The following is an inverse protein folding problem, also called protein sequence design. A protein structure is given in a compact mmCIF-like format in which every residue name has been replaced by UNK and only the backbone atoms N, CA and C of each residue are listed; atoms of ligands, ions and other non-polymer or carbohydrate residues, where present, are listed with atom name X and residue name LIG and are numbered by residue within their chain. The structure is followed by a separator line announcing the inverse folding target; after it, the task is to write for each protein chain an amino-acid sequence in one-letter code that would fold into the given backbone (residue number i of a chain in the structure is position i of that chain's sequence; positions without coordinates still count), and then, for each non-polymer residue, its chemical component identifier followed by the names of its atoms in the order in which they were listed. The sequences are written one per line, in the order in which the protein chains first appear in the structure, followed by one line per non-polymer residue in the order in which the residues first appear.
data_IF_035607339541
#
_entry.id   IF_035607339541
#
_cell.length_a   1.000
_cell.length_b   1.000
_cell.length_c   1.000
_cell.angle_alpha   90.00
_cell.angle_beta   90.00
_cell.angle_gamma   90.00
#
_symmetry.space_group_name_H-M   'P 1'
#
loop_
_entity.id
_entity.type
_entity.pdbx_description
1 polymer ?
#
# COMPACT_ATOMS: atom_id res chain seq x y z
N UNK A 1 -26.08 9.23 -30.61
CA UNK A 1 -24.48 9.24 -29.54
C UNK A 1 -24.75 8.17 -28.80
N UNK A 2 -23.95 7.15 -28.79
CA UNK A 2 -23.44 6.13 -28.12
C UNK A 2 -22.02 6.54 -27.27
N UNK A 3 -22.27 7.07 -26.31
CA UNK A 3 -20.75 7.19 -25.70
C UNK A 3 -20.86 5.81 -24.35
N UNK A 4 -19.50 5.27 -24.44
CA UNK A 4 -18.93 4.60 -23.45
C UNK A 4 -18.31 5.38 -22.44
N UNK A 5 -18.48 5.67 -20.78
CA UNK A 5 -17.94 5.92 -19.79
C UNK A 5 -17.66 4.92 -18.63
N UNK A 6 -16.30 5.06 -18.30
CA UNK A 6 -15.85 4.29 -17.41
C UNK A 6 -14.73 5.18 -16.82
N UNK A 7 -14.60 4.42 -15.65
CA UNK A 7 -13.26 4.84 -14.54
C UNK A 7 -12.75 3.46 -14.06
N UNK A 8 -11.35 3.06 -15.04
CA UNK A 8 -11.08 2.00 -14.65
C UNK A 8 -10.19 2.45 -12.98
N UNK A 9 -11.01 1.28 -12.68
CA UNK A 9 -10.03 0.50 -11.11
C UNK A 9 -9.04 0.05 -11.12
N UNK A 10 -8.10 -0.81 -10.61
CA UNK A 10 -7.29 -1.38 -10.34
C UNK A 10 -7.72 -2.17 -9.10
N UNK A 11 -8.34 -3.62 -9.32
CA UNK A 11 -8.59 -4.13 -8.14
C UNK A 11 -7.13 -5.55 -8.01
N UNK A 12 -6.84 -5.25 -7.42
CA UNK A 12 -5.91 -6.43 -6.91
C UNK A 12 -4.97 -6.79 -7.70
N UNK A 13 -4.55 -5.91 -8.50
CA UNK A 13 -3.66 -5.81 -9.44
C UNK A 13 -3.87 -5.98 -10.96
N UNK A 14 -5.70 -5.98 -11.46
CA UNK A 14 -5.95 -6.42 -12.65
C UNK A 14 -6.88 -5.01 -12.92
N UNK A 15 -6.67 -4.21 -13.68
CA UNK A 15 -7.40 -3.43 -14.20
C UNK A 15 -8.60 -4.07 -14.71
N UNK A 16 -9.86 -3.21 -14.18
CA UNK A 16 -11.17 -3.54 -14.04
C UNK A 16 -11.62 -2.55 -14.88
N UNK A 17 -12.09 -2.63 -16.61
CA UNK A 17 -12.77 -2.32 -17.35
C UNK A 17 -14.57 -2.07 -16.74
N UNK A 18 -14.53 -0.47 -16.29
CA UNK A 18 -16.00 -0.16 -16.05
C UNK A 18 -16.88 0.27 -17.38
N UNK A 19 -17.85 -0.66 -18.10
CA UNK A 19 -18.52 0.36 -19.07
C UNK A 19 -19.96 0.36 -18.66
N UNK A 20 -20.70 2.04 -19.09
CA UNK A 20 -22.25 1.55 -18.90
C UNK A 20 -22.75 1.79 -20.18
N UNK A 21 -23.50 1.22 -20.74
CA UNK A 21 -24.27 0.74 -21.96
C UNK A 21 -25.28 1.58 -21.82
N UNK A 22 -25.55 2.84 -22.58
CA UNK A 22 -26.37 4.30 -22.61
C UNK A 22 -27.67 3.43 -23.52
N UNK A 23 -28.96 3.72 -22.85
CA UNK A 23 -30.02 3.05 -23.60
C UNK A 23 -31.08 3.73 -23.31
N UNK A 24 -31.48 4.21 -25.11
CA UNK A 24 -33.07 5.09 -24.82
C UNK A 24 -32.62 6.07 -26.27
N UNK A 25 -33.89 7.19 -26.41
CA UNK A 25 -33.88 8.25 -27.14
C UNK A 25 -33.76 9.35 -26.26
N UNK A 26 -33.70 9.41 -25.16
CA UNK A 26 -33.65 10.74 -24.10
C UNK A 26 -33.05 10.44 -22.74
N UNK A 27 -32.72 11.21 -21.94
CA UNK A 27 -31.82 11.29 -20.59
C UNK A 27 -32.78 10.40 -19.73
N UNK A 28 -34.04 11.15 -19.85
CA UNK A 28 -35.23 10.12 -18.87
C UNK A 28 -36.17 9.11 -19.56
N UNK A 29 -35.81 8.17 -19.79
CA UNK A 29 -36.96 6.82 -20.46
C UNK A 29 -38.08 6.72 -19.55
N UNK A 30 -39.42 6.95 -20.29
CA UNK A 30 -40.37 6.49 -19.59
C UNK A 30 -40.14 4.58 -19.16
N UNK A 31 -40.61 5.16 -17.60
CA UNK A 31 -40.94 3.73 -16.83
C UNK A 31 -41.42 2.70 -17.32
N UNK A 32 -42.61 2.85 -18.51
CA UNK A 32 -43.24 1.62 -19.23
C UNK A 32 -42.26 1.46 -20.80
N UNK A 33 -41.14 1.53 -20.74
CA UNK A 33 -40.18 1.70 -21.58
C UNK A 33 -39.62 0.73 -21.44
N UNK A 34 -38.75 0.69 -19.77
CA UNK A 34 -38.07 0.10 -19.22
C UNK A 34 -37.60 -1.44 -19.43
N UNK A 35 -38.76 -2.36 -19.24
CA UNK A 35 -38.79 -3.93 -19.77
C UNK A 35 -38.39 -4.17 -20.94
N UNK A 36 -39.00 -3.94 -21.97
CA UNK A 36 -38.62 -3.78 -23.48
C UNK A 36 -37.14 -3.32 -23.54
N UNK A 37 -36.67 -2.23 -22.74
CA UNK A 37 -35.13 -2.00 -22.88
C UNK A 37 -34.30 -2.78 -22.41
N UNK A 38 -34.46 -3.57 -21.15
CA UNK A 38 -33.58 -4.15 -20.34
C UNK A 38 -33.84 -5.41 -21.38
N UNK A 39 -35.17 -6.07 -22.05
CA UNK A 39 -35.19 -7.23 -22.66
C UNK A 39 -34.26 -6.65 -24.30
N UNK A 40 -34.38 -6.06 -24.36
CA UNK A 40 -33.60 -5.89 -26.04
C UNK A 40 -32.27 -5.70 -25.70
N UNK A 41 -31.10 -5.41 -24.72
CA UNK A 41 -30.44 -5.16 -23.99
C UNK A 41 -29.87 -6.82 -23.44
N UNK A 42 -30.91 -7.34 -22.93
CA UNK A 42 -30.14 -8.45 -22.11
C UNK A 42 -28.79 -9.53 -23.07
N UNK A 43 -29.21 -9.37 -24.31
CA UNK A 43 -28.44 -10.67 -24.71
C UNK A 43 -27.19 -9.93 -25.06
N UNK A 44 -26.99 -8.01 -25.75
CA UNK A 44 -25.48 -7.73 -25.65
C UNK A 44 -25.00 -7.57 -24.49
N UNK A 45 -25.53 -7.38 -23.25
CA UNK A 45 -24.80 -7.40 -22.24
C UNK A 45 -23.89 -9.11 -21.60
N UNK A 46 -25.32 -10.04 -21.93
CA UNK A 46 -24.76 -10.99 -21.62
C UNK A 46 -23.58 -11.44 -22.51
N UNK A 47 -23.27 -11.57 -23.47
CA UNK A 47 -22.43 -11.00 -24.62
C UNK A 47 -20.81 -10.37 -24.28
N UNK A 48 -21.41 -9.22 -23.85
CA UNK A 48 -20.39 -8.78 -23.41
C UNK A 48 -19.67 -8.87 -21.70
N UNK A 49 -20.47 -9.50 -21.10
CA UNK A 49 -20.27 -10.07 -19.83
C UNK A 49 -19.48 -11.26 -20.11
N UNK A 50 -19.88 -12.30 -20.62
CA UNK A 50 -19.22 -13.72 -21.24
C UNK A 50 -17.40 -13.17 -21.70
N UNK A 51 -17.53 -11.77 -22.82
CA UNK A 51 -16.52 -11.27 -23.26
C UNK A 51 -15.43 -10.75 -21.98
N UNK A 52 -15.90 -10.71 -20.78
CA UNK A 52 -15.24 -9.49 -19.46
C UNK A 52 -14.25 -10.63 -19.22
N UNK A 53 -14.23 -11.86 -18.89
CA UNK A 53 -13.51 -13.07 -19.03
C UNK A 53 -12.21 -13.10 -19.75
N UNK A 54 -12.41 -12.79 -21.00
CA UNK A 54 -11.59 -12.44 -22.17
C UNK A 54 -10.81 -11.07 -21.96
N UNK A 55 -11.50 -9.88 -21.32
CA UNK A 55 -10.74 -8.73 -20.83
C UNK A 55 -9.64 -8.77 -20.16
N UNK A 56 -10.14 -10.18 -18.92
CA UNK A 56 -8.76 -10.65 -18.07
C UNK A 56 -7.32 -10.67 -18.90
N UNK A 57 -7.85 -11.57 -20.08
CA UNK A 57 -6.38 -11.86 -20.95
C UNK A 57 -5.73 -10.96 -21.87
N UNK A 58 -6.41 -10.14 -22.47
CA UNK A 58 -5.97 -8.81 -22.46
C UNK A 58 -5.24 -7.86 -21.83
N UNK A 59 -6.01 -7.69 -20.48
CA UNK A 59 -5.28 -6.64 -19.50
C UNK A 59 -3.97 -7.13 -19.20
N UNK A 60 -2.83 -6.39 -19.26
CA UNK A 60 -1.57 -7.09 -18.12
C UNK A 60 -1.45 -7.08 -16.98
N UNK A 61 -1.50 -8.32 -16.19
CA UNK A 61 -1.70 -7.80 -14.48
C UNK A 61 -0.16 -7.41 -14.14
N UNK A 62 -0.10 -7.05 -13.11
CA UNK A 62 0.94 -7.07 -12.30
C UNK A 62 0.98 -7.74 -10.48
N UNK A 63 2.14 -7.89 -10.12
CA UNK A 63 2.16 -8.37 -8.84
C UNK A 63 1.84 -7.01 -8.01
N UNK A 64 0.59 -7.58 -7.44
CA UNK A 64 -0.07 -6.28 -6.40
C UNK A 64 0.97 -5.28 -5.08
N UNK A 65 1.36 -4.90 -4.82
CA UNK A 65 2.26 -4.09 -3.63
C UNK A 65 1.78 -4.82 -2.65
N UNK A 66 2.52 -5.42 -1.72
CA UNK A 66 2.19 -6.19 -0.73
C UNK A 66 1.95 -5.13 0.58
N UNK A 67 1.17 -5.67 1.89
CA UNK A 67 0.80 -5.12 2.98
C UNK A 67 1.87 -5.06 3.65
N UNK A 68 3.15 -4.32 3.59
CA UNK A 68 3.69 -4.08 4.71
C UNK A 68 3.26 -3.51 6.54
N UNK A 69 3.96 -4.20 7.75
CA UNK A 69 3.77 -4.22 8.55
C UNK A 69 4.96 -4.28 9.51
N UNK A 70 5.33 -2.88 10.11
CA UNK A 70 6.42 -2.48 10.88
C UNK A 70 6.36 -2.85 12.55
N UNK A 71 7.06 -2.79 13.58
CA UNK A 71 7.06 -2.38 14.55
C UNK A 71 7.29 -0.84 14.42
N UNK A 72 6.91 -0.12 15.25
CA UNK A 72 6.81 1.18 15.79
C UNK A 72 8.32 1.54 16.38
N UNK A 73 8.98 1.05 17.16
CA UNK A 73 9.70 1.66 17.89
C UNK A 73 10.97 -0.07 17.88
N UNK A 74 12.21 0.25 17.74
CA UNK A 74 13.39 -0.63 18.37
C UNK A 74 14.19 0.06 19.17
N UNK A 75 14.60 -0.46 20.26
CA UNK A 75 15.28 -0.17 21.52
C UNK A 75 16.82 -0.15 21.56
N UNK A 76 17.00 -1.62 20.15
CA UNK A 76 18.41 -1.94 20.07
C UNK A 76 19.05 -1.37 18.29
N UNK A 77 18.01 -0.92 17.59
CA UNK A 77 18.33 -0.77 16.54
C UNK A 77 17.85 -1.87 15.64
N UNK A 78 17.60 -3.42 16.20
CA UNK A 78 17.54 -4.49 15.42
C UNK A 78 15.82 -4.71 15.62
N UNK A 79 15.28 -5.04 14.50
CA UNK A 79 13.95 -5.31 14.30
C UNK A 79 13.63 -6.42 12.76
N UNK A 80 12.67 -7.03 12.96
CA UNK A 80 12.16 -7.32 11.09
C UNK A 80 11.15 -6.55 11.10
N UNK A 81 10.98 -6.34 9.82
CA UNK A 81 9.63 -5.76 8.90
C UNK A 81 8.95 -7.21 8.02
N UNK A 82 7.80 -6.63 7.96
CA UNK A 82 6.77 -8.27 7.32
C UNK A 82 6.34 -7.85 6.56
N UNK A 83 5.24 -8.55 5.70
CA UNK A 83 4.19 -8.17 4.74
C UNK A 83 3.32 -9.64 4.66
N UNK A 84 2.33 -8.75 3.91
CA UNK A 84 1.24 -9.46 3.79
C UNK A 84 1.08 -9.46 2.36
N UNK A 85 0.76 -10.45 1.34
CA UNK A 85 0.51 -10.80 -0.15
C UNK A 85 -0.58 -10.46 -0.16
N UNK A 86 -1.15 -9.71 -1.28
CA UNK A 86 -2.60 -9.32 -2.15
C UNK A 86 -2.92 -10.84 -3.25
N UNK A 87 -3.65 -11.23 -2.82
CA UNK A 87 -4.24 -12.18 -3.88
C UNK A 87 -2.91 -13.25 -4.43
N UNK A 88 -2.95 -13.84 -3.59
CA UNK A 88 -1.41 -14.88 -3.40
C UNK A 88 -2.24 -16.03 -4.58
N UNK A 89 -3.49 -15.84 -4.67
CA UNK A 89 -4.07 -17.24 -6.21
C UNK A 89 -3.29 -16.88 -6.95
N UNK A 90 -3.49 -15.46 -7.25
CA UNK A 90 -3.35 -15.14 -8.96
C UNK A 90 -2.31 -14.52 -9.01
N UNK A 91 -1.21 -13.75 -8.02
CA UNK A 91 -0.04 -13.45 -8.51
C UNK A 91 1.46 -14.24 -8.04
N UNK A 92 1.32 -14.79 -7.06
CA UNK A 92 1.87 -16.03 -6.42
C UNK A 92 3.38 -15.39 -7.03
N UNK A 93 4.03 -14.36 -5.98
CA UNK A 93 5.24 -13.96 -6.09
C UNK A 93 6.52 -14.94 -5.85
N UNK A 94 7.07 -14.73 -6.21
CA UNK A 94 8.39 -15.94 -6.16
C UNK A 94 9.63 -15.09 -5.40
N UNK A 95 9.52 -13.85 -5.64
CA UNK A 95 10.69 -12.87 -4.84
C UNK A 95 10.06 -12.06 -4.51
N UNK A 96 10.87 -10.80 -3.11
CA UNK A 96 10.32 -9.82 -2.56
C UNK A 96 12.06 -8.55 -2.92
N UNK A 97 11.91 -7.60 -3.26
CA UNK A 97 12.39 -6.15 -2.83
C UNK A 97 12.16 -5.80 -1.71
N UNK A 98 13.35 -5.37 -0.69
CA UNK A 98 13.27 -4.36 0.06
C UNK A 98 13.99 -3.08 -0.10
N UNK A 99 13.64 -2.26 0.16
CA UNK A 99 14.50 -0.62 -0.31
C UNK A 99 13.98 -0.05 0.63
N UNK A 100 15.48 0.23 1.34
CA UNK A 100 15.38 1.34 2.58
C UNK A 100 15.49 3.05 1.84
N UNK A 101 14.45 3.74 2.60
CA UNK A 101 14.60 4.99 2.22
C UNK A 101 15.38 5.78 3.26
N UNK A 102 16.09 6.72 3.36
CA UNK A 102 16.95 7.87 4.26
C UNK A 102 17.11 9.09 3.70
N UNK A 103 17.21 10.02 4.73
CA UNK A 103 17.38 11.26 5.30
C UNK A 103 15.79 11.79 4.48
N UNK A 104 15.08 11.25 4.77
CA UNK A 104 13.52 12.29 4.87
C UNK A 104 13.45 13.34 5.42
N UNK A 105 12.71 14.31 3.68
CA UNK A 105 12.55 15.76 4.32
C UNK A 105 11.06 15.73 3.11
N UNK A 106 10.79 16.77 4.13
CA UNK A 106 9.48 17.38 3.57
C UNK A 106 9.43 19.51 3.70
N UNK A 107 8.73 19.53 2.18
CA UNK A 107 9.10 20.87 2.24
C UNK A 107 8.08 21.58 1.34
N UNK A 108 7.51 22.72 1.08
CA UNK A 108 7.02 23.33 -0.12
C UNK A 108 8.35 23.95 -1.35
N UNK A 109 7.50 22.70 -2.22
CA UNK A 109 8.11 22.88 -3.87
C UNK A 109 7.99 24.38 -4.27
N UNK A 110 8.70 25.31 -4.46
CA UNK A 110 8.69 26.67 -5.21
C UNK A 110 8.81 26.44 -6.35
N UNK A 111 9.08 25.19 -7.10
CA UNK A 111 9.93 25.39 -8.03
C UNK A 111 10.85 25.56 -9.10
N UNK A 112 11.39 26.89 -8.03
CA UNK A 112 12.80 27.69 -8.50
C UNK A 112 13.99 26.45 -8.60
N UNK A 113 14.28 25.50 -8.13
CA UNK A 113 15.20 24.24 -8.67
C UNK A 113 14.93 23.26 -9.51
N UNK A 114 15.75 22.85 -9.98
CA UNK A 114 15.41 21.40 -10.72
C UNK A 114 14.41 20.47 -10.05
N UNK A 115 13.34 20.13 -10.90
CA UNK A 115 12.13 19.58 -9.98
C UNK A 115 12.26 17.83 -9.75
N UNK A 116 13.42 17.81 -9.33
CA UNK A 116 13.96 16.52 -8.49
C UNK A 116 13.07 15.32 -7.48
N UNK A 117 12.59 16.41 -6.86
CA UNK A 117 11.07 15.48 -6.21
C UNK A 117 9.78 14.99 -7.14
N UNK A 118 10.10 15.59 -8.49
CA UNK A 118 9.10 14.87 -9.20
C UNK A 118 8.91 14.20 -10.54
N UNK A 119 7.94 13.36 -10.68
CA UNK A 119 8.43 12.66 -12.15
C UNK A 119 7.26 13.76 -12.93
N UNK A 120 7.53 13.75 -14.22
CA UNK A 120 7.29 14.48 -14.74
C UNK A 120 6.41 13.90 -16.48
N UNK A 121 5.12 13.95 -16.58
CA UNK A 121 5.14 13.20 -18.10
C UNK A 121 3.95 14.59 -18.86
N UNK A 122 4.85 15.29 -19.66
CA UNK A 122 4.13 16.24 -20.40
C UNK A 122 4.25 17.50 -20.03
N UNK A 123 4.27 17.67 -18.57
CA UNK A 123 4.75 19.01 -17.82
C UNK A 123 5.84 19.07 -18.16
N UNK A 124 6.04 20.77 -17.95
CA UNK A 124 7.10 21.68 -18.46
C UNK A 124 7.44 22.65 -17.06
N UNK A 125 8.87 22.52 -17.13
CA UNK A 125 9.29 23.51 -15.99
C UNK A 125 9.28 24.75 -16.79
N UNK A 126 8.87 25.62 -16.05
CA UNK A 126 8.20 26.70 -17.34
C UNK A 126 8.06 28.30 -16.32
N UNK A 127 8.65 29.13 -17.14
CA UNK A 127 8.96 30.55 -16.81
C UNK A 127 7.36 31.37 -17.21
N UNK A 128 6.63 30.59 -17.96
CA UNK A 128 5.67 31.88 -19.14
C UNK A 128 4.20 32.35 -17.89
N UNK A 129 4.67 31.52 -16.78
CA UNK A 129 4.16 32.61 -15.58
C UNK A 129 4.30 31.76 -13.92
N UNK A 130 4.31 32.03 -13.06
CA UNK A 130 4.52 31.58 -11.89
C UNK A 130 3.64 32.30 -10.47
N UNK A 131 3.32 31.78 -9.80
CA UNK A 131 2.59 32.67 -8.38
C UNK A 131 3.60 33.56 -7.76
N UNK A 132 4.58 32.57 -7.33
CA UNK A 132 5.67 32.83 -6.50
C UNK A 132 7.25 32.47 -7.51
N UNK A 133 8.56 33.50 -7.25
CA UNK A 133 9.50 33.63 -8.37
C UNK A 133 9.37 33.45 -9.43
N UNK A 134 10.45 32.58 -9.98
CA UNK A 134 10.43 32.98 -11.44
C UNK A 134 9.79 31.99 -12.77
N UNK A 135 9.87 30.40 -11.75
CA UNK A 135 9.46 29.21 -12.69
C UNK A 135 8.03 28.34 -11.60
N UNK A 136 7.30 27.87 -12.56
CA UNK A 136 6.22 27.01 -11.81
C UNK A 136 6.10 26.04 -13.10
N UNK A 137 4.81 24.88 -12.82
CA UNK A 137 4.58 23.96 -13.43
C UNK A 137 4.23 23.92 -14.44
N UNK A 138 3.80 23.97 -15.37
CA UNK A 138 2.98 24.30 -17.02
C UNK A 138 2.36 22.65 -17.38
N UNK A 139 1.04 22.38 -17.91
CA UNK A 139 0.68 21.26 -18.26
C UNK A 139 1.12 20.63 -19.47
N UNK A 140 1.39 22.57 -20.12
CA UNK A 140 1.31 22.13 -21.97
C UNK A 140 -0.11 22.52 -22.10
N UNK A 141 -0.77 22.79 -23.46
CA UNK A 141 -1.69 23.41 -23.99
C UNK A 141 -2.63 22.64 -25.12
N UNK A 142 -2.13 21.62 -25.41
CA UNK A 142 -2.59 20.44 -26.95
C UNK A 142 -3.99 20.09 -26.33
N UNK A 143 -4.26 19.48 -27.61
CA UNK A 143 -5.70 18.70 -28.09
C UNK A 143 -5.49 17.58 -27.12
N UNK A 144 -6.03 16.30 -27.10
CA UNK A 144 -6.14 15.11 -26.58
C UNK A 144 -4.54 14.60 -25.10
N UNK A 145 -4.91 15.54 -24.23
CA UNK A 145 -3.39 15.45 -23.80
C UNK A 145 -4.01 14.34 -22.74
N UNK A 146 -3.60 14.04 -21.67
CA UNK A 146 -2.98 13.41 -20.04
C UNK A 146 -1.66 13.66 -19.46
N UNK A 147 -1.61 14.96 -19.28
CA UNK A 147 -0.37 15.31 -18.66
C UNK A 147 -0.32 14.98 -17.34
N UNK A 148 0.91 15.02 -16.73
CA UNK A 148 0.58 14.62 -15.08
C UNK A 148 2.44 14.95 -14.67
N UNK A 149 2.07 15.70 -13.28
CA UNK A 149 3.37 15.68 -12.50
C UNK A 149 3.09 15.07 -11.47
N UNK A 150 3.66 14.16 -10.61
CA UNK A 150 3.89 13.25 -9.47
C UNK A 150 4.91 13.66 -8.46
N UNK A 151 5.06 13.45 -7.28
CA UNK A 151 5.83 13.80 -6.36
C UNK A 151 6.84 11.96 -6.40
N UNK A 152 7.84 12.08 -6.58
CA UNK A 152 9.09 10.36 -6.77
C UNK A 152 8.46 10.04 -5.65
N UNK A 153 8.31 10.32 -4.28
CA UNK A 153 8.04 9.58 -2.95
C UNK A 153 6.66 9.47 -2.85
N UNK A 154 5.98 8.84 -2.03
CA UNK A 154 4.79 8.98 -1.29
C UNK A 154 4.96 9.60 0.12
N UNK A 155 4.28 10.19 0.33
CA UNK A 155 4.02 11.49 1.56
C UNK A 155 3.14 10.40 2.71
N UNK A 156 3.56 10.19 3.88
CA UNK A 156 3.50 9.94 5.10
C UNK A 156 2.46 10.74 5.68
N UNK A 157 0.79 10.23 5.15
CA UNK A 157 0.20 11.37 6.35
C UNK A 157 -0.41 11.11 7.51
N UNK A 158 0.11 12.37 8.13
CA UNK A 158 -0.43 12.65 9.44
C UNK A 158 -1.55 13.47 9.84
N UNK A 159 -1.99 13.32 11.24
CA UNK A 159 -3.44 13.55 11.38
C UNK A 159 -3.59 15.56 11.07
N UNK A 160 -4.02 16.19 10.15
CA UNK A 160 -4.49 17.28 10.09
C UNK A 160 -3.78 17.71 8.83
N UNK A 161 -2.99 17.04 8.40
CA UNK A 161 -2.80 17.19 6.88
C UNK A 161 -3.54 17.62 5.99
N UNK A 162 -3.39 18.42 5.40
CA UNK A 162 -3.52 19.07 3.84
C UNK A 162 -2.59 19.02 2.85
N UNK A 163 -3.27 18.68 1.33
CA UNK A 163 -2.17 18.99 0.36
C UNK A 163 -2.92 20.57 0.07
N UNK A 164 -2.05 21.52 0.22
CA UNK A 164 -1.63 23.20 -0.36
C UNK A 164 -0.65 22.82 -1.47
N UNK A 165 -1.45 24.32 -2.56
CA UNK A 165 -0.57 24.23 -3.98
C UNK A 165 -1.53 25.68 -4.37
N UNK A 166 -0.73 26.68 -5.05
CA UNK A 166 -1.22 27.45 -5.91
C UNK A 166 -1.40 27.35 -7.19
N UNK A 167 -2.96 27.31 -7.94
CA UNK A 167 -3.05 26.98 -9.64
C UNK A 167 -3.67 28.13 -10.10
N UNK A 168 -3.45 28.47 -11.75
CA UNK A 168 -4.01 28.96 -12.14
C UNK A 168 -4.14 28.43 -13.49
N UNK A 169 -5.17 28.46 -14.11
CA UNK A 169 -5.57 28.16 -15.06
C UNK A 169 -6.56 28.63 -16.09
N UNK A 170 -6.77 28.20 -17.37
CA UNK A 170 -8.06 28.33 -18.28
C UNK A 170 -8.08 27.51 -19.23
N UNK A 171 -9.02 26.43 -19.04
CA UNK A 171 -9.63 25.05 -19.58
C UNK A 171 -10.80 25.37 -20.13
N UNK A 172 -10.83 24.83 -21.30
CA UNK A 172 -12.38 24.62 -21.60
C UNK A 172 -13.64 24.41 -20.47
N UNK A 173 -14.42 25.16 -20.56
CA UNK A 173 -15.47 25.08 -19.38
C UNK A 173 -16.12 23.35 -19.99
N UNK A 174 -16.16 22.48 -18.81
CA UNK A 174 -17.02 21.32 -18.88
C UNK A 174 -16.02 20.54 -19.91
N UNK A 175 -14.86 20.36 -20.41
CA UNK A 175 -14.60 19.42 -21.09
C UNK A 175 -12.94 19.28 -20.85
N UNK A 176 -12.18 20.42 -20.77
CA UNK A 176 -10.54 20.50 -20.14
C UNK A 176 -10.43 20.10 -18.68
N UNK A 177 -10.22 18.88 -18.24
CA UNK A 177 -10.18 18.67 -16.36
C UNK A 177 -8.71 18.85 -16.05
N UNK A 178 -8.70 19.49 -15.14
CA UNK A 178 -7.43 19.87 -14.27
C UNK A 178 -8.03 18.49 -12.79
N UNK A 179 -7.11 17.81 -12.04
CA UNK A 179 -7.41 17.27 -11.28
C UNK A 179 -6.15 17.42 -10.45
N UNK A 180 -6.26 17.09 -8.77
CA UNK A 180 -5.46 16.67 -7.80
C UNK A 180 -5.67 15.40 -7.26
N UNK A 181 -4.25 14.49 -7.25
CA UNK A 181 -4.85 13.10 -7.39
C UNK A 181 -4.32 12.54 -6.02
N UNK A 182 -4.41 11.19 -5.38
CA UNK A 182 -3.55 10.92 -4.76
C UNK A 182 -3.05 9.15 -5.00
N UNK A 183 -2.11 8.24 -4.45
CA UNK A 183 -2.27 7.00 -4.97
C UNK A 183 -1.47 6.35 -3.69
N UNK A 184 -1.71 4.89 -3.44
CA UNK A 184 -0.73 4.64 -2.27
C UNK A 184 0.23 3.08 -3.49
N UNK A 185 0.21 3.33 -4.58
CA UNK A 185 0.60 2.84 -5.92
C UNK A 185 1.32 3.39 -7.36
N UNK A 186 0.72 4.30 -7.35
CA UNK A 186 0.70 4.91 -8.40
C UNK A 186 0.43 4.41 -10.06
N UNK A 187 -0.43 3.75 -9.55
CA UNK A 187 -1.46 2.63 -10.04
C UNK A 187 -2.81 3.11 -9.90
N UNK A 188 -3.48 3.00 -8.77
CA UNK A 188 -4.79 3.30 -8.26
C UNK A 188 -5.08 4.51 -8.13
N UNK A 189 -5.47 5.88 -8.68
CA UNK A 189 -5.43 7.18 -8.14
C UNK A 189 -7.10 7.80 -7.85
N UNK A 190 -6.97 8.53 -6.21
CA UNK A 190 -8.18 9.13 -6.12
C UNK A 190 -8.22 10.54 -6.14
N UNK A 191 -9.08 10.94 -6.60
CA UNK A 191 -9.27 12.37 -7.03
C UNK A 191 -9.02 12.77 -5.53
N UNK A 192 -8.56 14.46 -5.32
CA UNK A 192 -8.56 15.04 -4.06
C UNK A 192 -9.58 16.20 -4.18
N UNK A 193 -10.79 16.96 -3.54
CA UNK A 193 -10.95 17.96 -3.91
C UNK A 193 -11.52 17.97 -5.37
N UNK A 194 -12.82 19.24 -5.72
CA UNK A 194 -13.37 19.51 -6.92
C UNK A 194 -12.30 19.09 -8.34
N UNK A 195 -13.04 18.85 -9.52
CA UNK A 195 -12.19 18.70 -10.82
C UNK A 195 -12.61 20.34 -11.34
N UNK A 196 -11.69 20.67 -11.68
CA UNK A 196 -11.27 22.42 -12.22
C UNK A 196 -11.75 21.98 -14.02
N UNK A 197 -12.55 22.76 -14.35
CA UNK A 197 -12.93 22.95 -15.45
C UNK A 197 -13.60 23.65 -16.30
N UNK A 198 -13.04 25.10 -15.82
CA UNK A 198 -13.35 26.56 -16.39
C UNK A 198 -11.90 27.32 -16.63
N UNK A 199 -12.58 28.66 -15.56
CA UNK A 199 -11.10 29.61 -16.36
C UNK A 199 -11.08 30.46 -15.12
N UNK A 200 -9.47 29.92 -14.05
CA UNK A 200 -9.23 31.13 -13.05
C UNK A 200 -8.69 32.15 -13.69
N UNK A 201 -9.04 33.28 -13.52
CA UNK A 201 -8.55 34.77 -13.91
C UNK A 201 -7.44 35.17 -13.81
N UNK A 202 -7.18 34.59 -12.02
CA UNK A 202 -6.06 34.63 -11.47
C UNK A 202 -6.20 33.83 -10.60
N UNK A 203 -4.16 33.64 -9.57
CA UNK A 203 -4.11 32.59 -9.13
C UNK A 203 -5.44 32.15 -8.05
N UNK A 204 -5.14 30.84 -7.85
CA UNK A 204 -6.09 30.55 -6.73
C UNK A 204 -5.05 29.55 -6.13
N UNK A 205 -5.36 29.55 -4.62
CA UNK A 205 -4.46 29.33 -3.57
C UNK A 205 -5.60 28.05 -2.92
N UNK A 206 -5.58 26.39 -3.30
CA UNK A 206 -6.40 25.29 -3.03
C UNK A 206 -5.55 24.77 -1.93
N UNK A 207 -6.74 24.05 -0.81
CA UNK A 207 -6.49 23.23 0.12
C UNK A 207 -6.85 22.06 0.26
N UNK A 208 -6.84 21.03 -0.09
CA UNK A 208 -7.38 19.65 0.14
C UNK A 208 -6.74 18.68 1.08
N UNK A 209 -8.31 18.40 1.98
CA UNK A 209 -7.60 17.58 3.62
C UNK A 209 -6.84 16.02 3.11
N UNK A 210 -6.46 15.42 4.03
CA UNK A 210 -5.43 14.21 3.50
C UNK A 210 -6.23 13.53 4.56
N UNK A 211 -6.84 14.27 5.66
CA UNK A 211 -7.48 13.45 6.74
C UNK A 211 -7.93 11.58 6.36
N UNK A 212 -8.38 11.35 5.30
CA UNK A 212 -8.92 9.97 4.73
C UNK A 212 -7.28 9.20 4.93
N UNK A 213 -6.38 9.59 4.45
CA UNK A 213 -5.33 8.88 3.96
C UNK A 213 -4.43 8.92 5.60
N UNK A 214 -4.99 9.35 6.88
CA UNK A 214 -3.76 9.29 7.74
C UNK A 214 -3.67 7.82 8.52
N UNK A 215 -2.41 7.91 8.58
CA UNK A 215 -1.21 6.89 9.33
C UNK A 215 -1.10 5.56 7.47
N UNK A 216 -1.56 6.33 6.42
CA UNK A 216 -0.92 5.36 5.17
C UNK A 216 -0.11 6.40 4.44
N UNK A 217 1.13 6.57 3.60
CA UNK A 217 1.72 6.74 2.55
C UNK A 217 1.28 7.25 1.01
N UNK A 218 1.19 8.38 0.72
CA UNK A 218 0.39 8.51 -0.51
C UNK A 218 1.26 9.50 -1.73
N UNK A 219 1.47 9.08 -2.18
CA UNK A 219 1.76 9.82 -4.06
C UNK A 219 1.18 10.51 -4.31
N UNK A 220 1.18 12.08 -4.48
CA UNK A 220 0.13 13.03 -4.92
C UNK A 220 0.81 13.51 -6.54
N UNK A 221 -0.43 13.53 -6.95
CA UNK A 221 -0.21 13.95 -8.50
C UNK A 221 -1.00 15.15 -8.58
N UNK A 222 -0.82 15.99 -9.76
CA UNK A 222 -1.70 16.93 -10.64
C UNK A 222 -1.65 16.37 -11.80
N UNK A 223 -3.11 16.04 -12.24
CA UNK A 223 -3.09 15.25 -13.93
C UNK A 223 -4.48 16.74 -14.91
N UNK A 224 -3.84 17.05 -15.81
CA UNK A 224 -4.46 17.89 -16.93
C UNK A 224 -5.26 16.61 -17.92
N UNK A 225 -6.14 16.74 -18.43
CA UNK A 225 -6.54 15.68 -19.53
C UNK A 225 -7.38 16.94 -20.49
N UNK A 226 -7.16 17.10 -21.96
CA UNK A 226 -8.00 17.78 -22.43
C UNK A 226 -8.82 17.14 -23.57
N UNK A 227 -9.78 17.24 -24.04
CA UNK A 227 -10.10 16.84 -25.06
C UNK A 227 -9.80 16.61 -26.70
N UNK A 228 -11.00 17.05 -27.67
CA UNK A 228 -10.46 16.67 -29.37
C UNK A 228 -10.45 18.23 -29.45
N UNK A 229 -10.83 19.16 -28.49
CA UNK A 229 -11.60 20.81 -29.50
C UNK A 229 -10.65 21.59 -28.72
N UNK A 230 -11.11 22.87 -29.21
CA UNK A 230 -10.64 24.10 -27.97
C UNK A 230 -10.17 24.06 -27.54
N UNK A 231 -8.68 24.53 -28.02
CA UNK A 231 -7.27 24.71 -26.96
C UNK A 231 -7.41 25.87 -26.34
N UNK A 232 -7.14 26.08 -24.59
CA UNK A 232 -7.00 26.69 -24.09
C UNK A 232 -5.22 27.22 -23.25
N UNK A 233 -5.08 27.58 -22.69
CA UNK A 233 -3.77 27.77 -21.99
C UNK A 233 -3.38 27.04 -20.72
N UNK A 234 -3.78 25.99 -20.73
CA UNK A 234 -3.65 24.83 -19.69
C UNK A 234 -3.66 25.30 -18.02
N UNK A 235 -2.71 24.53 -17.51
CA UNK A 235 -2.59 24.75 -15.99
C UNK A 235 -1.47 24.91 -15.59
N UNK A 236 -1.24 25.79 -14.94
CA UNK A 236 0.17 25.91 -13.99
C UNK A 236 -0.15 25.86 -12.55
N UNK A 237 1.00 25.22 -11.99
CA UNK A 237 1.06 24.56 -10.70
C UNK A 237 2.25 25.65 -9.95
N UNK A 238 2.06 25.93 -8.82
CA UNK A 238 3.12 26.47 -7.82
C UNK A 238 2.70 26.15 -6.41
N UNK A 239 4.08 26.29 -5.39
CA UNK A 239 3.93 26.59 -3.77
C UNK A 239 3.15 25.62 -3.66
N UNK A 240 3.55 23.88 -4.12
CA UNK A 240 3.02 22.97 -3.51
C UNK A 240 3.84 22.47 -2.40
N UNK A 241 2.98 21.93 -1.19
CA UNK A 241 3.18 21.07 0.00
C UNK A 241 1.89 20.36 0.34
N UNK A 242 2.59 18.94 1.40
CA UNK A 242 3.38 18.91 1.26
C UNK A 242 4.29 18.16 0.30
N UNK A 243 5.64 18.21 -0.06
CA UNK A 243 6.54 17.45 -0.86
C UNK A 243 7.69 16.70 0.23
N UNK A 244 7.25 15.27 0.03
CA UNK A 244 8.55 14.50 0.36
C UNK A 244 9.54 13.72 -0.47
N UNK A 245 10.90 13.99 0.13
CA UNK A 245 11.99 13.50 -0.89
C UNK A 245 13.06 13.36 0.48
N UNK A 246 13.46 11.84 -0.02
CA UNK A 246 14.35 10.58 0.50
C UNK A 246 15.93 11.08 -0.63
N UNK A 247 16.79 11.59 0.24
CA UNK A 247 18.11 12.01 -0.45
C UNK A 247 18.90 10.80 -0.79
N UNK A 248 18.79 9.45 -0.06
CA UNK A 248 19.32 8.53 -0.20
C UNK A 248 18.53 7.12 -0.32
N UNK A 249 18.65 6.05 -1.15
CA UNK A 249 17.97 4.83 -0.91
C UNK A 249 19.01 3.97 -1.08
N UNK A 250 18.47 2.41 -0.45
CA UNK A 250 18.95 1.58 -0.71
C UNK A 250 18.72 0.28 -0.84
N UNK A 251 18.85 -0.79 -1.91
CA UNK A 251 18.54 -1.82 -1.88
C UNK A 251 19.25 -2.91 -0.48
N UNK A 252 18.02 -3.19 -0.02
CA UNK A 252 18.55 -4.27 1.26
C UNK A 252 18.69 -5.64 0.68
N UNK A 253 17.78 -5.72 -0.13
CA UNK A 253 17.79 -7.64 -0.86
C UNK A 253 16.90 -7.48 -2.04
N UNK A 254 17.19 -8.06 -2.62
CA UNK A 254 15.74 -8.70 -4.26
C UNK A 254 15.58 -9.60 -4.27
N UNK A 255 16.06 -10.42 -3.45
CA UNK A 255 16.11 -12.22 -3.24
C UNK A 255 15.11 -12.86 -2.53
N UNK A 256 14.14 -11.85 -1.60
CA UNK A 256 14.15 -12.29 -0.50
C UNK A 256 12.87 -13.84 -0.99
N UNK A 257 12.78 -14.72 -0.46
CA UNK A 257 11.49 -15.68 -0.90
C UNK A 257 10.28 -15.19 0.04
N UNK A 258 10.78 -15.21 1.42
CA UNK A 258 10.14 -14.98 2.69
C UNK A 258 8.70 -13.93 2.57
N UNK A 259 8.54 -13.42 3.39
CA UNK A 259 7.69 -12.24 3.56
C UNK A 259 7.92 -11.54 4.95
N UNK A 260 9.04 -11.59 5.03
CA UNK A 260 9.62 -11.29 6.30
C UNK A 260 11.19 -10.60 5.79
N UNK A 261 11.75 -9.59 6.54
CA UNK A 261 13.29 -9.12 6.47
C UNK A 261 14.13 -8.60 7.90
N UNK A 262 14.75 -9.61 8.56
CA UNK A 262 15.22 -8.85 10.11
C UNK A 262 16.12 -8.15 9.30
N UNK A 263 16.51 -6.88 9.75
CA UNK A 263 17.09 -5.49 9.64
C UNK A 263 17.62 -5.01 10.51
N UNK A 264 18.93 -4.28 11.01
CA UNK A 264 19.48 -4.45 12.10
C UNK A 264 20.44 -2.69 11.57
N UNK A 265 20.30 -1.75 12.57
CA UNK A 265 20.57 -0.27 11.82
C UNK A 265 21.69 0.12 13.18
N UNK A 266 22.27 0.97 12.84
CA UNK A 266 23.57 1.77 13.72
C UNK A 266 23.25 2.74 14.32
N UNK A 267 22.33 3.71 13.83
CA UNK A 267 21.78 4.89 14.21
C UNK A 267 20.93 5.28 14.28
N UNK A 268 20.36 5.78 15.64
CA UNK A 268 18.92 6.54 16.08
C UNK A 268 18.51 7.38 14.93
N UNK A 269 17.30 7.10 15.08
CA UNK A 269 16.23 8.27 14.18
C UNK A 269 15.08 7.06 13.82
N UNK A 270 14.28 8.12 12.52
CA UNK A 270 13.44 7.48 11.77
C UNK A 270 13.96 6.34 10.49
N UNK A 271 13.86 5.07 10.46
CA UNK A 271 14.14 4.61 8.96
C UNK A 271 12.80 3.93 8.58
N UNK A 272 13.02 4.38 6.99
CA UNK A 272 12.09 4.02 6.40
C UNK A 272 11.96 3.04 5.37
N UNK A 273 11.25 1.89 5.06
CA UNK A 273 11.38 1.31 4.49
C UNK A 273 9.98 0.68 2.96
N UNK A 274 10.12 0.29 2.13
CA UNK A 274 8.95 -0.22 1.39
C UNK A 274 9.10 -1.91 0.51
N UNK A 275 8.25 -2.45 0.11
CA UNK A 275 8.63 -3.70 -0.53
C UNK A 275 7.71 -3.62 -1.35
N UNK A 276 8.27 -4.64 -2.77
CA UNK A 276 7.74 -5.02 -4.21
C UNK A 276 7.80 -6.65 -4.31
N UNK A 277 6.99 -7.09 -4.64
CA UNK A 277 6.68 -8.19 -5.13
C UNK A 277 7.39 -8.63 -6.64
N UNK A 278 7.64 -9.81 -6.96
CA UNK A 278 8.58 -10.23 -8.32
C UNK A 278 7.49 -11.55 -8.65
N UNK A 279 7.21 -11.67 -9.81
CA UNK A 279 6.97 -13.36 -11.01
C UNK A 279 7.49 -12.90 -12.09
N UNK A 280 7.42 -14.21 -12.45
CA UNK A 280 8.00 -14.23 -13.56
C UNK A 280 7.13 -14.23 -14.70
N UNK A 281 5.76 -14.32 -14.57
CA UNK A 281 5.05 -13.90 -15.60
C UNK A 281 4.80 -12.70 -15.60
N UNK A 282 5.11 -10.96 -14.47
CA UNK A 282 4.56 -10.05 -14.58
C UNK A 282 6.11 -9.22 -14.73
N UNK A 283 6.93 -9.72 -13.89
CA UNK A 283 8.20 -8.83 -13.55
C UNK A 283 7.94 -8.49 -12.17
N UNK A 284 8.60 -7.10 -11.70
CA UNK A 284 8.32 -6.83 -10.51
C UNK A 284 7.10 -5.85 -10.68
N UNK A 285 6.31 -6.04 -9.42
CA UNK A 285 5.20 -5.05 -8.92
C UNK A 285 5.32 -4.04 -8.74
N UNK A 286 4.57 -2.95 -7.88
CA UNK A 286 4.46 -1.59 -7.48
C UNK A 286 5.56 -1.71 -6.30
N UNK A 287 6.09 -0.95 -5.79
CA UNK A 287 6.19 -0.63 -4.21
C UNK A 287 4.74 -0.64 -2.94
N UNK A 288 4.91 -1.36 -1.95
CA UNK A 288 3.84 -1.12 -0.84
C UNK A 288 4.29 0.71 -0.67
N UNK A 289 3.25 0.64 0.21
CA UNK A 289 3.09 2.01 1.19
C UNK A 289 4.35 2.09 2.62
N UNK A 290 4.80 3.35 3.13
CA UNK A 290 5.94 3.39 3.66
C UNK A 290 5.76 2.29 4.96
N UNK A 291 6.68 1.44 5.34
CA UNK A 291 6.80 1.15 6.82
C UNK A 291 8.38 2.25 7.39
N UNK A 292 7.51 1.94 8.81
CA UNK A 292 8.56 3.43 9.70
C UNK A 292 9.15 2.31 10.45
N UNK A 293 9.96 2.41 10.88
CA UNK A 293 10.56 2.27 12.75
C UNK A 293 11.68 3.18 13.24
N UNK A 294 11.23 3.80 14.28
CA UNK A 294 12.11 4.81 15.24
C UNK A 294 12.86 3.82 15.72
N UNK A 295 14.14 3.75 15.32
CA UNK A 295 15.16 3.53 16.45
C UNK A 295 16.05 4.48 17.16
N UNK A 296 15.94 3.71 18.47
CA UNK A 296 16.58 4.51 19.87
C UNK A 296 17.75 4.75 19.64
N UNK A 297 18.11 6.10 20.41
CA UNK A 297 19.61 5.59 20.60
C UNK A 297 20.19 4.78 22.04
N UNK A 298 20.92 3.98 21.41
CA UNK A 298 21.46 3.18 22.47
C UNK A 298 21.92 4.12 23.67
N UNK A 299 21.67 3.96 25.06
CA UNK A 299 22.66 4.78 25.99
C UNK A 299 23.77 4.05 26.21
N UNK A 300 24.65 5.42 26.12
CA UNK A 300 26.17 4.90 26.52
C UNK A 300 26.16 4.04 28.16
N UNK A 301 26.63 3.04 27.62
CA UNK A 301 27.30 2.22 29.20
C UNK A 301 28.35 1.49 29.27
N UNK A 302 29.78 1.97 29.17
CA UNK A 302 30.98 1.69 29.22
C UNK A 302 31.30 0.13 29.24
N UNK A 303 31.88 -0.61 28.65
CA UNK A 303 33.01 -1.75 29.04
C UNK A 303 32.41 -2.99 29.38
N UNK A 304 32.51 -3.97 28.53
CA UNK A 304 33.19 -5.41 28.44
C UNK A 304 32.27 -6.38 29.15
N UNK A 305 32.04 -7.19 27.94
CA UNK A 305 31.46 -8.23 28.00
C UNK A 305 29.49 -8.75 27.40
N UNK A 306 29.29 -8.31 26.49
CA UNK A 306 28.54 -8.85 25.09
C UNK A 306 27.43 -8.78 26.46
N UNK A 307 26.31 -8.40 26.08
CA UNK A 307 24.61 -8.58 26.72
C UNK A 307 23.92 -9.16 25.40
N UNK A 308 24.03 -10.67 25.10
CA UNK A 308 23.62 -10.91 23.50
C UNK A 308 22.02 -10.38 23.66
N UNK A 309 21.61 -9.80 22.44
CA UNK A 309 20.50 -9.40 22.30
C UNK A 309 19.13 -10.08 21.95
N UNK A 310 18.00 -9.79 22.60
CA UNK A 310 16.96 -10.37 23.21
C UNK A 310 15.82 -10.17 22.35
N UNK A 311 15.86 -10.88 20.96
CA UNK A 311 14.40 -10.85 20.08
C UNK A 311 13.00 -11.15 20.76
N UNK A 312 12.38 -10.47 20.95
CA UNK A 312 10.62 -11.03 22.00
C UNK A 312 10.15 -12.05 21.36
N UNK A 313 9.79 -12.41 22.06
CA UNK A 313 8.56 -13.62 21.93
C UNK A 313 7.75 -13.40 20.97
N UNK A 314 7.88 -14.00 19.70
CA UNK A 314 6.78 -14.55 18.66
C UNK A 314 6.35 -15.26 18.15
N UNK A 315 5.21 -15.15 17.52
CA UNK A 315 4.32 -16.60 17.20
C UNK A 315 3.22 -15.76 15.63
N UNK A 316 4.14 -16.26 14.76
CA UNK A 316 2.68 -16.75 13.29
C UNK A 316 2.84 -17.77 13.03
N UNK A 317 1.47 -18.31 12.17
CA UNK A 317 0.89 -19.23 11.57
C UNK A 317 0.56 -18.73 10.00
N UNK A 318 1.36 -19.69 9.20
CA UNK A 318 1.04 -19.85 7.97
C UNK A 318 0.84 -21.07 6.90
N UNK A 319 0.54 -21.09 6.35
CA UNK A 319 -0.91 -20.44 5.76
C UNK A 319 -1.94 -20.45 6.90
N UNK A 320 -2.51 -19.32 6.76
CA UNK A 320 -3.69 -19.16 7.60
C UNK A 320 -4.62 -18.08 7.03
N UNK A 321 -5.84 -18.43 6.53
CA UNK A 321 -6.56 -20.15 6.69
C UNK A 321 -5.28 -21.39 6.00
N UNK A 322 -5.45 -22.45 6.23
CA UNK A 322 -4.72 -23.69 5.83
C UNK A 322 -5.69 -24.77 5.35
N UNK A 323 -5.62 -25.81 4.52
CA UNK A 323 -6.30 -26.82 4.23
C UNK A 323 -6.06 -28.14 4.90
N UNK A 324 -4.52 -28.37 4.46
CA UNK A 324 -4.13 -29.73 4.70
C UNK A 324 -3.18 -29.32 6.12
N UNK A 325 -2.28 -28.52 6.18
CA UNK A 325 -1.21 -28.26 7.33
C UNK A 325 -1.43 -26.81 7.73
N UNK A 326 -0.44 -25.60 8.72
CA UNK A 326 0.27 -24.71 9.07
C UNK A 326 1.71 -24.90 9.54
N UNK A 327 2.30 -24.57 9.00
CA UNK A 327 3.41 -23.89 9.71
C UNK A 327 3.50 -22.58 11.12
N UNK A 328 3.88 -23.46 11.98
CA UNK A 328 4.02 -21.93 13.48
C UNK A 328 5.40 -22.10 13.56
N UNK A 329 5.49 -20.40 13.22
CA UNK A 329 7.08 -20.02 13.44
C UNK A 329 6.69 -19.28 14.82
N UNK A 330 7.75 -19.80 16.30
CA UNK A 330 7.83 -18.50 16.98
C UNK A 330 9.43 -18.74 17.72
N UNK A 331 9.75 -17.51 18.26
CA UNK A 331 10.51 -17.20 18.51
C UNK A 331 11.20 -16.96 20.32
N UNK A 332 12.18 -17.33 20.89
CA UNK A 332 12.39 -17.70 22.88
C UNK A 332 13.44 -17.04 22.83
N UNK A 333 13.44 -15.64 23.04
CA UNK A 333 14.80 -15.10 23.39
C UNK A 333 15.52 -15.45 24.53
N UNK A 334 15.25 -16.19 25.45
CA UNK A 334 15.74 -17.43 26.42
C UNK A 334 15.78 -18.47 26.37
N UNK A 335 16.85 -19.41 27.23
CA UNK A 335 15.99 -20.51 27.62
C UNK A 335 14.42 -20.09 28.68
N UNK A 336 13.53 -21.36 28.06
CA UNK A 336 12.24 -20.81 28.56
C UNK A 336 11.63 -22.54 28.64
N UNK A 337 10.18 -22.07 29.39
CA UNK A 337 9.06 -23.07 29.29
C UNK A 337 8.29 -22.64 28.41
N UNK A 338 8.40 -23.55 27.11
CA UNK A 338 7.37 -23.23 25.87
C UNK A 338 6.15 -24.14 25.81
N UNK A 339 4.76 -23.66 25.85
CA UNK A 339 3.82 -24.49 25.83
C UNK A 339 2.88 -23.89 24.79
N UNK A 340 3.09 -24.52 23.76
CA UNK A 340 2.01 -24.18 22.54
C UNK A 340 0.75 -24.88 23.00
N UNK A 341 -0.58 -24.77 22.56
CA UNK A 341 -1.97 -25.27 22.80
C UNK A 341 -2.53 -24.79 21.77
N UNK A 342 -3.53 -25.33 21.49
CA UNK A 342 -4.98 -24.75 20.38
C UNK A 342 -6.09 -24.91 21.00
N UNK A 343 -6.51 -24.03 21.07
CA UNK A 343 -8.23 -23.98 21.62
C UNK A 343 -9.73 -23.93 20.39
N UNK A 344 -10.69 -23.77 21.21
CA UNK A 344 -12.10 -24.24 20.17
C UNK A 344 -12.38 -22.46 20.78
N UNK A 345 -13.37 -22.16 19.51
CA UNK A 345 -13.56 -20.72 20.50
C UNK A 345 -14.78 -20.63 21.67
N UNK A 346 -14.86 -22.09 22.54
CA UNK A 346 -15.40 -21.63 23.70
C UNK A 346 -14.22 -21.30 24.91
N UNK A 347 -13.04 -21.72 24.02
CA UNK A 347 -11.32 -21.33 25.01
C UNK A 347 -11.52 -23.48 25.79
N UNK A 348 -11.93 -23.86 25.14
CA UNK A 348 -11.47 -25.60 25.55
C UNK A 348 -10.04 -25.83 24.84
N UNK A 349 -9.10 -26.09 25.38
CA UNK A 349 -7.81 -26.69 25.42
C UNK A 349 -8.48 -27.89 24.55
N UNK A 350 -8.02 -27.93 22.96
CA UNK A 350 -8.36 -28.89 21.92
C UNK A 350 -7.41 -30.05 21.79
N UNK A 351 -6.07 -29.34 21.64
CA UNK A 351 -4.55 -29.99 21.37
C UNK A 351 -3.56 -29.42 21.63
N UNK A 352 -2.48 -30.12 22.25
CA UNK A 352 -0.99 -29.58 23.05
C UNK A 352 -0.24 -29.95 21.63
N UNK A 353 0.35 -28.97 21.09
CA UNK A 353 1.46 -29.00 19.78
C UNK A 353 2.68 -29.25 20.79
N UNK A 354 3.19 -28.34 21.54
CA UNK A 354 4.50 -28.73 22.24
C UNK A 354 4.60 -28.16 23.98
N UNK A 355 5.10 -29.02 24.16
CA UNK A 355 5.88 -28.57 25.66
C UNK A 355 6.71 -29.16 26.38
N UNK A 356 8.14 -28.14 26.11
CA UNK A 356 9.35 -28.34 26.14
C UNK A 356 9.94 -27.16 26.56
N UNK A 357 11.15 -27.34 27.00
CA UNK A 357 12.15 -26.46 27.66
C UNK A 357 12.87 -26.24 26.60
N UNK A 358 13.09 -24.56 25.50
CA UNK A 358 13.95 -24.29 24.99
C UNK A 358 14.95 -23.49 25.21
N UNK A 359 16.30 -23.74 24.58
CA UNK A 359 17.02 -22.40 24.27
C UNK A 359 16.75 -21.33 23.68
N UNK A 360 17.21 -20.23 23.76
CA UNK A 360 17.06 -18.74 23.04
C UNK A 360 17.78 -19.52 21.55
N UNK A 361 16.06 -19.34 20.48
CA UNK A 361 16.59 -19.20 19.25
C UNK A 361 14.67 -19.51 18.48
N UNK A 362 15.29 -19.77 17.05
CA UNK A 362 13.71 -19.52 16.50
C UNK A 362 13.61 -20.56 16.29
N UNK A 363 12.29 -21.05 16.12
CA UNK A 363 11.58 -22.69 15.96
C UNK A 363 10.32 -22.63 15.08
N UNK A 364 10.19 -23.85 14.48
CA UNK A 364 9.04 -24.20 13.61
C UNK A 364 8.75 -25.24 14.25
N UNK A 365 7.04 -25.66 13.62
CA UNK A 365 6.39 -26.73 14.10
C UNK A 365 5.65 -26.90 12.93
N UNK A 366 5.12 -27.83 12.34
CA UNK A 366 4.03 -28.18 11.44
C UNK A 366 2.86 -28.84 11.97
N UNK A 367 1.63 -27.84 12.01
CA UNK A 367 0.38 -28.39 12.11
C UNK A 367 -0.54 -28.79 11.25
N UNK A 368 -1.41 -30.46 11.27
CA UNK A 368 -2.07 -30.63 10.00
C UNK A 368 -2.85 -30.34 10.98
N UNK A 369 -3.85 -29.73 11.37
CA UNK A 369 -4.80 -29.36 11.94
C UNK A 369 -5.88 -30.65 12.86
N UNK A 370 -4.91 -31.48 13.41
CA UNK A 370 -5.55 -32.26 14.56
C UNK A 370 -5.46 -32.40 15.42
N UNK A 371 -6.15 -33.11 16.42
CA UNK A 371 -6.05 -33.31 17.98
C UNK A 371 -6.30 -34.77 18.42
N UNK A 372 -4.99 -35.32 18.48
CA UNK A 372 -4.65 -36.66 18.75
C UNK A 372 -3.91 -37.12 17.04
N UNK A 373 -4.77 -38.46 17.09
CA UNK A 373 -5.23 -38.82 15.81
C UNK A 373 -6.46 -38.19 14.49
N UNK A 374 -7.26 -37.12 15.42
CA UNK A 374 -8.05 -36.83 15.08
C UNK A 374 -8.40 -35.66 14.24
N UNK A 375 -8.84 -35.37 12.85
CA UNK A 375 -9.21 -34.24 12.08
C UNK A 375 -9.29 -33.50 13.02
N UNK A 376 -9.62 -31.99 13.50
CA UNK A 376 -10.51 -31.42 13.40
C UNK A 376 -11.90 -30.25 12.17
N UNK A 377 -12.56 -30.28 12.89
CA UNK A 377 -13.63 -29.61 11.72
C UNK A 377 -13.24 -28.17 11.23
N UNK A 378 -13.30 -27.73 9.89
CA UNK A 378 -13.52 -26.81 9.26
C UNK A 378 -13.82 -25.71 10.47
N UNK A 379 -13.48 -24.60 10.81
CA UNK A 379 -14.12 -23.79 11.48
C UNK A 379 -12.98 -22.63 11.91
N UNK A 380 -12.93 -22.35 12.91
CA UNK A 380 -11.91 -20.50 13.71
C UNK A 380 -11.52 -21.90 14.90
N UNK A 381 -9.99 -21.25 15.39
CA UNK A 381 -9.48 -21.87 16.30
C UNK A 381 -8.83 -20.71 16.74
N UNK A 382 -8.08 -20.80 18.26
CA UNK A 382 -7.25 -20.65 18.58
C UNK A 382 -6.14 -20.57 19.26
N UNK A 383 -4.71 -20.50 18.66
CA UNK A 383 -3.29 -20.78 19.19
C UNK A 383 -3.04 -20.49 20.13
N UNK A 384 -2.35 -20.37 21.07
CA UNK A 384 -1.72 -20.10 22.31
C UNK A 384 -0.25 -20.31 22.81
N UNK A 385 0.46 -19.66 22.18
CA UNK A 385 1.87 -19.75 22.68
C UNK A 385 2.23 -19.23 24.18
N UNK A 386 2.29 -19.66 25.54
CA UNK A 386 2.90 -19.79 26.63
C UNK A 386 4.23 -19.45 26.51
N UNK A 387 5.50 -18.63 27.01
CA UNK A 387 7.03 -19.13 26.98
C UNK A 387 6.75 -18.31 28.51
N UNK A 388 7.30 -19.06 29.43
CA UNK A 388 7.60 -18.80 31.01
C UNK A 388 9.46 -18.68 30.92
N UNK A 389 10.27 -18.14 31.59
CA UNK A 389 11.61 -18.38 31.83
C UNK A 389 11.67 -18.99 33.26
N UNK A 390 12.83 -19.97 33.07
CA UNK A 390 12.93 -20.90 33.87
C UNK A 390 13.70 -20.19 35.21
N UNK A 391 13.82 -18.86 34.95
CA UNK A 391 15.31 -18.04 35.99
C UNK A 391 14.52 -16.93 36.85
N UNK A 392 13.40 -16.80 36.34
CA UNK A 392 12.42 -15.33 37.14
C UNK A 392 11.44 -15.93 38.12
N UNK A 393 11.75 -15.69 38.94
CA UNK A 393 10.77 -15.70 40.40
C UNK A 393 9.76 -14.60 40.50
N UNK A 394 10.04 -13.44 40.17
CA UNK A 394 9.18 -12.54 39.86
C UNK A 394 8.42 -12.36 38.28
N UNK A 395 7.43 -11.84 38.09
CA UNK A 395 6.30 -12.04 37.12
C UNK A 395 7.02 -11.30 35.74
N UNK A 396 7.82 -10.92 35.64
CA UNK A 396 8.82 -10.30 34.71
C UNK A 396 9.11 -11.00 33.62
N UNK A 397 9.28 -12.55 33.41
CA UNK A 397 9.32 -13.56 33.07
C UNK A 397 8.33 -14.62 31.53
N UNK A 398 7.16 -13.87 31.92
CA UNK A 398 6.02 -14.64 31.19
C UNK A 398 5.19 -14.18 29.80
N UNK A 399 5.71 -14.63 28.78
CA UNK A 399 5.09 -13.94 27.36
C UNK A 399 3.81 -14.99 26.98
N UNK A 400 2.50 -14.37 26.88
CA UNK A 400 1.25 -14.84 25.98
C UNK A 400 0.75 -14.30 25.14
N UNK A 401 0.84 -15.23 23.91
CA UNK A 401 0.77 -14.89 22.43
C UNK A 401 -0.38 -15.64 22.19
N UNK A 402 -1.77 -14.91 21.74
CA UNK A 402 -2.42 -15.50 21.00
C UNK A 402 -2.89 -15.04 19.59
N UNK A 403 -2.81 -16.54 18.92
CA UNK A 403 -2.74 -16.12 17.14
C UNK A 403 -4.84 -17.14 16.70
N UNK A 404 -5.59 -16.40 16.21
CA UNK A 404 -6.64 -17.01 15.33
C UNK A 404 -6.16 -17.65 14.68
N UNK A 405 -6.78 -19.15 13.99
CA UNK A 405 -6.34 -20.13 13.48
C UNK A 405 -7.40 -20.54 12.67
N UNK A 406 -7.32 -20.65 11.16
CA UNK A 406 -8.68 -20.80 10.38
C UNK A 406 -8.43 -22.41 9.99
N UNK A 407 -9.50 -23.28 9.86
CA UNK A 407 -9.10 -24.68 8.81
C UNK A 407 -10.00 -24.24 7.94
N UNK A 408 -9.91 -24.28 6.68
CA UNK A 408 -10.89 -24.54 5.95
C UNK A 408 -11.50 -26.22 5.57
#
# INVERSE_FOLDING_TARGET
DDWIYGWNRWVNGVPCLAFTNEVGTSFYQSVAQLDQICRQNFKSIFFLANFSDSVRILVKPAVPPPQISTQDTSTTGNFTIAWQVKNIEFTQPTAYQVQELRDYTVFTDDFEQTPSAWVLQGFQHSTRRAYSGTYSMYSDSANNMSNYVRTLYPYPVESGDSLTFWCWYNLEKNYDVAVAEVSFDTREWFQLGPRLTDTAMSWRRMAYSLEPYVGKSVYIQFRVMTDGSILRNGFYLDDVSPVPFFNNTRIVSSVITDTFCDISVNQPGDHWYRVKGYNVANGWGEYSILGKVTALASGISADNQNPLLFSPVSCQVMPNPFVNSAVIHYHVPFESDVNLSVFDVQGRKIASLLNNLHKPGTYQIVWNGKSGDNKLAKGVYFLELNVSSSRDRDQTGKAKITRRIVIL
#
